data_IF_840168519648
#
_entry.id   IF_840168519648
#
_cell.length_a   1.000
_cell.length_b   1.000
_cell.length_c   1.000
_cell.angle_alpha   90.00
_cell.angle_beta   90.00
_cell.angle_gamma   90.00
#
_symmetry.space_group_name_H-M   'P 1'
#
loop_
_entity.id
_entity.type
_entity.pdbx_description
1 polymer ?
#
# COMPACT_ATOMS: atom_id res chain seq x y z
N UNK A 1 40.07 -63.42 -41.74
CA UNK A 1 39.54 -63.23 -40.31
C UNK A 1 39.19 -61.75 -40.82
N UNK A 2 37.76 -61.13 -40.56
CA UNK A 2 37.17 -59.83 -40.78
C UNK A 2 36.65 -59.66 -39.01
N UNK A 3 37.07 -58.42 -39.08
CA UNK A 3 36.45 -57.73 -37.46
C UNK A 3 35.53 -56.54 -38.18
N UNK A 4 34.47 -57.11 -37.60
CA UNK A 4 33.30 -55.78 -37.95
C UNK A 4 33.38 -55.06 -36.51
N UNK A 5 33.26 -54.03 -37.20
CA UNK A 5 33.16 -53.07 -35.77
C UNK A 5 31.63 -52.64 -36.19
N UNK A 6 31.18 -52.82 -34.88
CA UNK A 6 29.75 -52.44 -34.14
C UNK A 6 29.81 -51.06 -33.74
N UNK A 7 29.38 -49.97 -34.06
CA UNK A 7 29.19 -48.44 -34.23
C UNK A 7 27.51 -48.14 -33.60
N UNK A 8 27.70 -48.22 -31.43
CA UNK A 8 26.88 -48.08 -31.25
C UNK A 8 26.07 -46.48 -31.18
N UNK A 9 24.99 -46.59 -31.42
CA UNK A 9 24.43 -44.89 -31.95
C UNK A 9 23.54 -45.05 -30.73
N UNK A 10 24.25 -44.11 -29.63
CA UNK A 10 23.45 -43.61 -28.30
C UNK A 10 22.64 -42.47 -28.61
N UNK A 11 21.49 -42.60 -28.74
CA UNK A 11 20.62 -41.83 -29.12
C UNK A 11 19.90 -40.42 -27.54
N UNK A 12 20.69 -39.51 -27.29
CA UNK A 12 20.67 -39.11 -26.35
C UNK A 12 19.00 -38.06 -26.78
N UNK A 13 18.34 -38.67 -25.89
CA UNK A 13 16.65 -37.57 -25.35
C UNK A 13 16.73 -36.97 -24.67
N UNK A 14 17.27 -35.68 -24.98
CA UNK A 14 17.32 -34.83 -24.39
C UNK A 14 15.54 -34.26 -24.15
N UNK A 15 15.12 -34.43 -22.76
CA UNK A 15 14.21 -34.26 -22.03
C UNK A 15 14.01 -32.91 -21.82
N UNK A 16 14.07 -31.91 -23.00
CA UNK A 16 13.73 -30.80 -22.59
C UNK A 16 11.95 -30.41 -21.42
N UNK A 17 12.58 -30.52 -20.24
CA UNK A 17 11.62 -29.75 -19.14
C UNK A 17 11.44 -28.51 -19.40
N UNK A 18 10.00 -27.99 -20.06
CA UNK A 18 10.00 -26.55 -20.21
C UNK A 18 9.78 -26.27 -18.99
N UNK A 19 10.38 -25.07 -18.19
CA UNK A 19 9.64 -24.81 -16.82
C UNK A 19 8.60 -24.25 -17.34
N UNK A 20 7.32 -24.08 -16.11
CA UNK A 20 6.46 -23.01 -17.13
C UNK A 20 6.81 -22.33 -15.96
N UNK A 21 7.51 -21.16 -17.03
CA UNK A 21 6.91 -19.99 -15.89
C UNK A 21 5.82 -19.25 -15.60
N UNK A 22 5.73 -19.70 -13.86
CA UNK A 22 5.05 -19.31 -13.58
C UNK A 22 4.51 -17.79 -13.91
N UNK A 23 3.96 -17.08 -14.26
CA UNK A 23 3.06 -15.65 -14.80
C UNK A 23 3.64 -15.20 -12.91
N UNK A 24 4.34 -13.74 -13.38
CA UNK A 24 4.88 -13.55 -12.13
C UNK A 24 3.76 -12.63 -11.52
N UNK A 25 3.04 -12.51 -10.28
CA UNK A 25 2.22 -11.69 -9.70
C UNK A 25 2.27 -10.28 -10.06
N UNK A 26 1.30 -9.24 -10.49
CA UNK A 26 1.58 -8.03 -11.12
C UNK A 26 2.12 -7.24 -9.74
N UNK A 27 1.73 -7.61 -8.21
CA UNK A 27 2.39 -7.40 -7.14
C UNK A 27 4.01 -7.77 -6.54
N UNK A 28 4.39 -8.78 -7.63
CA UNK A 28 5.49 -8.95 -7.16
C UNK A 28 6.82 -8.16 -7.59
N UNK A 29 6.76 -7.34 -8.60
CA UNK A 29 7.58 -6.70 -9.24
C UNK A 29 7.78 -5.06 -8.09
N UNK A 30 8.46 -4.48 -8.29
CA UNK A 30 8.83 -3.06 -7.25
C UNK A 30 9.00 -2.08 -8.89
N UNK A 31 8.96 -2.47 -9.98
CA UNK A 31 9.17 -1.42 -10.97
C UNK A 31 8.15 -0.74 -11.41
N UNK A 32 8.19 0.61 -11.89
CA UNK A 32 6.89 1.32 -11.81
C UNK A 32 6.35 1.41 -13.23
N UNK A 33 5.38 0.77 -13.43
CA UNK A 33 4.67 0.90 -14.89
C UNK A 33 3.64 2.19 -15.13
N UNK A 34 4.74 2.37 -16.29
CA UNK A 34 3.57 3.55 -17.86
C UNK A 34 2.07 3.39 -17.77
N UNK A 35 1.44 4.15 -17.42
CA UNK A 35 -0.05 4.09 -17.93
C UNK A 35 -0.67 5.30 -18.12
N UNK A 36 -1.81 5.03 -19.06
CA UNK A 36 -2.48 6.29 -19.78
C UNK A 36 -3.80 5.94 -19.33
N UNK A 37 -4.35 6.95 -18.82
CA UNK A 37 -6.09 6.80 -18.60
C UNK A 37 -6.44 8.33 -19.06
N UNK A 38 -7.72 7.79 -19.64
CA UNK A 38 -8.50 8.92 -20.26
C UNK A 38 -9.86 9.09 -19.93
N UNK A 39 -10.65 9.79 -18.75
CA UNK A 39 -11.57 10.40 -18.58
C UNK A 39 -12.33 11.29 -17.42
N UNK A 40 -13.27 11.96 -17.54
CA UNK A 40 -13.70 13.52 -16.36
C UNK A 40 -13.90 12.98 -15.23
N UNK A 41 -12.73 13.45 -14.44
CA UNK A 41 -12.64 13.67 -13.07
C UNK A 41 -14.29 13.86 -12.32
N UNK A 42 -14.55 14.65 -13.67
CA UNK A 42 -16.36 15.35 -12.74
C UNK A 42 -17.61 14.08 -12.93
N UNK A 43 -17.10 13.25 -14.44
CA UNK A 43 -17.91 12.19 -14.10
C UNK A 43 -17.72 11.29 -13.25
N UNK A 44 -16.47 10.49 -13.41
CA UNK A 44 -16.18 9.90 -11.93
C UNK A 44 -16.33 10.12 -10.58
N UNK A 45 -16.43 11.89 -10.32
CA UNK A 45 -16.51 11.87 -9.13
C UNK A 45 -18.54 11.87 -8.86
N UNK A 46 -19.20 12.15 -9.93
CA UNK A 46 -20.60 12.57 -10.19
C UNK A 46 -21.65 11.24 -10.20
N UNK A 47 -20.88 10.53 -11.50
CA UNK A 47 -21.55 9.43 -11.96
C UNK A 47 -21.39 8.27 -11.45
N UNK A 48 -20.58 8.05 -10.59
CA UNK A 48 -20.28 6.43 -9.76
C UNK A 48 -20.09 6.63 -7.99
N UNK A 49 -20.61 5.52 -7.78
CA UNK A 49 -20.96 5.17 -6.06
C UNK A 49 -20.38 3.59 -6.27
N UNK A 50 -20.93 3.36 -5.03
CA UNK A 50 -20.07 2.09 -4.65
C UNK A 50 -20.62 0.30 -5.44
N UNK A 51 -21.31 0.94 -6.44
CA UNK A 51 -21.75 -0.23 -7.39
C UNK A 51 -21.42 0.59 -8.64
N UNK A 52 -21.50 1.51 -9.28
CA UNK A 52 -21.49 2.57 -10.31
C UNK A 52 -20.39 2.30 -10.98
N UNK A 53 -19.48 2.26 -12.47
CA UNK A 53 -18.41 2.88 -12.41
C UNK A 53 -18.11 3.27 -13.88
N UNK A 54 -17.59 4.29 -14.47
CA UNK A 54 -17.33 4.81 -15.32
C UNK A 54 -16.61 3.43 -16.26
N UNK A 55 -17.07 3.56 -17.17
CA UNK A 55 -15.56 2.70 -18.42
C UNK A 55 -14.62 2.96 -19.33
N UNK A 56 -13.75 3.02 -19.40
CA UNK A 56 -12.23 3.94 -19.80
C UNK A 56 -11.45 2.51 -20.42
N UNK A 57 -10.69 2.53 -20.70
CA UNK A 57 -9.24 2.29 -21.52
C UNK A 57 -8.23 2.45 -21.20
N UNK A 58 -7.37 1.50 -19.97
CA UNK A 58 -6.50 1.85 -20.04
C UNK A 58 -5.25 1.23 -21.01
N UNK A 59 -4.12 2.19 -21.23
CA UNK A 59 -3.04 1.76 -22.38
C UNK A 59 -1.73 1.72 -21.01
N UNK A 60 -1.01 0.82 -21.64
CA UNK A 60 0.49 0.41 -20.32
C UNK A 60 1.39 0.12 -21.41
N UNK A 61 2.79 0.33 -20.80
CA UNK A 61 3.90 -0.34 -21.65
C UNK A 61 3.99 -1.59 -21.08
N UNK A 62 4.66 -2.95 -21.88
CA UNK A 62 4.91 -4.16 -21.35
C UNK A 62 5.58 -4.71 -22.52
N UNK A 63 7.02 -4.99 -22.08
CA UNK A 63 7.49 -5.74 -22.94
C UNK A 63 7.98 -5.19 -24.45
N UNK A 64 8.14 -3.53 -24.43
CA UNK A 64 8.44 -3.04 -25.30
C UNK A 64 7.44 -2.21 -26.51
N UNK A 65 6.09 -3.04 -25.64
CA UNK A 65 5.20 -2.47 -26.83
C UNK A 65 3.74 -1.82 -25.89
N UNK A 66 3.23 -1.17 -26.69
CA UNK A 66 2.10 -0.46 -26.21
C UNK A 66 0.56 -1.28 -26.27
N UNK A 67 0.18 -1.46 -25.12
CA UNK A 67 -1.29 -2.45 -24.75
C UNK A 67 -2.27 -1.57 -24.42
N UNK A 68 -3.57 -2.05 -24.35
CA UNK A 68 -4.59 -1.18 -23.89
C UNK A 68 -5.57 -2.50 -23.64
N UNK A 69 -6.31 -2.07 -22.03
CA UNK A 69 -7.11 -2.50 -21.68
C UNK A 69 -8.52 -1.97 -20.79
N UNK A 70 -9.96 -2.71 -21.14
CA UNK A 70 -10.77 -1.91 -21.01
C UNK A 70 -10.71 -2.56 -19.09
N UNK A 71 -11.24 -0.73 -18.78
CA UNK A 71 -11.05 -1.03 -17.32
C UNK A 71 -12.78 -0.18 -16.84
N UNK A 72 -12.65 -0.65 -15.63
CA UNK A 72 -13.96 -0.08 -14.74
C UNK A 72 -13.52 0.79 -13.63
N UNK A 73 -13.73 2.14 -14.02
CA UNK A 73 -13.51 3.42 -12.90
C UNK A 73 -14.56 3.45 -11.77
N UNK A 74 -14.55 3.46 -10.70
CA UNK A 74 -15.15 4.45 -9.41
C UNK A 74 -14.40 5.50 -8.53
N UNK A 75 -15.09 6.68 -8.12
CA UNK A 75 -14.24 7.29 -6.81
C UNK A 75 -14.81 6.43 -5.56
N UNK A 76 -13.65 6.23 -4.71
CA UNK A 76 -13.72 5.95 -3.18
C UNK A 76 -13.19 6.99 -2.53
N UNK A 77 -13.65 6.86 -0.78
CA UNK A 77 -13.26 7.33 0.19
C UNK A 77 -14.02 8.51 0.23
N UNK A 78 -14.41 8.86 1.00
CA UNK A 78 -15.53 9.87 2.10
C UNK A 78 -15.29 10.90 2.13
N UNK A 79 -13.56 11.54 2.48
CA UNK A 79 -13.21 13.04 2.63
C UNK A 79 -12.70 13.28 0.97
N UNK A 80 -11.78 11.95 0.64
CA UNK A 80 -10.91 12.61 -0.52
C UNK A 80 -12.07 12.82 -1.68
N UNK A 81 -13.19 12.18 -1.62
CA UNK A 81 -14.03 12.36 -2.76
C UNK A 81 -14.49 13.60 -2.88
N UNK A 82 -14.55 14.30 -1.70
CA UNK A 82 -15.37 15.75 -1.91
C UNK A 82 -14.23 16.77 -1.71
N UNK A 83 -13.32 16.71 -1.74
CA UNK A 83 -11.89 17.57 -1.20
C UNK A 83 -11.04 17.42 -2.14
N UNK A 84 -10.80 16.34 -3.08
CA UNK A 84 -9.28 16.21 -3.59
C UNK A 84 -9.99 16.28 -5.03
N UNK A 85 -8.67 16.92 -5.77
CA UNK A 85 -9.39 17.46 -7.46
C UNK A 85 -8.71 15.96 -7.99
N UNK A 86 -8.15 14.83 -7.49
CA UNK A 86 -8.06 13.53 -8.63
C UNK A 86 -7.92 12.42 -7.09
N UNK A 87 -9.98 12.51 -6.97
CA UNK A 87 -10.35 11.43 -6.11
C UNK A 87 -9.46 9.52 -5.98
N UNK A 88 -9.15 9.29 -4.54
CA UNK A 88 -8.80 7.58 -4.87
C UNK A 88 -9.63 6.63 -5.85
N UNK A 89 -9.27 6.07 -6.83
CA UNK A 89 -9.87 5.19 -8.05
C UNK A 89 -9.76 3.73 -7.07
N UNK A 90 -11.43 3.45 -7.30
CA UNK A 90 -11.50 1.70 -7.57
C UNK A 90 -11.09 1.15 -8.95
N UNK A 91 -10.12 0.86 -9.29
CA UNK A 91 -10.36 0.34 -10.64
C UNK A 91 -10.71 -1.97 -10.15
N UNK A 92 -11.17 -1.71 -11.52
CA UNK A 92 -11.77 -3.19 -11.78
C UNK A 92 -11.87 -3.75 -13.52
N UNK A 93 -11.11 -4.77 -13.76
CA UNK A 93 -10.48 -5.29 -14.79
C UNK A 93 -11.46 -6.79 -14.69
N UNK A 94 -11.91 -6.84 -15.54
CA UNK A 94 -13.08 -7.96 -16.21
C UNK A 94 -11.85 -9.53 -16.56
N UNK A 95 -11.98 -10.51 -15.87
CA UNK A 95 -11.14 -11.68 -16.18
C UNK A 95 -10.56 -11.89 -17.26
N UNK A 96 -11.70 -11.92 -18.27
CA UNK A 96 -10.93 -12.47 -19.38
C UNK A 96 -10.13 -10.89 -20.32
N UNK A 97 -10.75 -10.27 -19.92
CA UNK A 97 -9.90 -8.69 -20.11
C UNK A 97 -8.31 -8.80 -19.66
N UNK A 98 -8.26 -8.92 -18.53
CA UNK A 98 -6.85 -9.29 -17.99
C UNK A 98 -6.20 -10.45 -18.30
N UNK A 99 -7.02 -11.46 -18.67
CA UNK A 99 -6.26 -12.53 -19.30
C UNK A 99 -5.06 -13.08 -20.42
N UNK A 100 -3.23 -12.93 -20.34
CA UNK A 100 -2.48 -13.22 -20.90
C UNK A 100 -2.24 -11.65 -20.77
N UNK A 101 -2.27 -10.58 -19.87
CA UNK A 101 -1.93 -9.50 -19.50
C UNK A 101 -1.11 -9.55 -18.29
N UNK A 102 -0.11 -8.21 -18.06
CA UNK A 102 0.43 -7.41 -17.14
C UNK A 102 -0.37 -7.68 -15.84
N UNK A 103 -1.92 -7.55 -16.13
CA UNK A 103 -2.81 -7.23 -14.92
C UNK A 103 -3.72 -9.22 -14.90
N UNK A 104 -2.86 -9.95 -15.40
CA UNK A 104 -3.55 -11.18 -15.56
C UNK A 104 -4.08 -11.69 -13.89
N UNK A 105 -5.13 -12.25 -13.42
CA UNK A 105 -5.35 -12.69 -12.03
C UNK A 105 -5.66 -10.89 -11.13
N UNK A 106 -5.63 -9.82 -11.48
CA UNK A 106 -5.73 -8.65 -10.85
C UNK A 106 -7.20 -8.01 -11.14
N UNK A 107 -8.49 -8.60 -10.59
CA UNK A 107 -9.86 -8.22 -10.83
C UNK A 107 -9.95 -6.66 -10.37
N UNK A 108 -9.70 -6.86 -8.93
CA UNK A 108 -9.82 -5.39 -8.64
C UNK A 108 -8.40 -4.80 -7.84
N UNK A 109 -8.10 -3.55 -7.78
CA UNK A 109 -7.20 -2.77 -7.50
C UNK A 109 -7.42 -1.37 -6.99
N UNK A 110 -6.68 -0.51 -5.99
CA UNK A 110 -7.13 0.89 -5.94
C UNK A 110 -6.26 2.11 -6.43
N UNK A 111 -6.16 2.49 -6.92
CA UNK A 111 -5.40 3.67 -7.84
C UNK A 111 -5.57 4.58 -6.70
N UNK A 112 -4.01 5.15 -6.15
CA UNK A 112 -3.71 6.27 -5.64
C UNK A 112 -3.12 7.56 -6.43
N UNK A 113 -3.94 8.50 -6.41
CA UNK A 113 -3.28 9.83 -6.59
C UNK A 113 -2.99 10.78 -6.09
N UNK A 114 -2.46 11.73 -6.34
CA UNK A 114 -2.59 12.96 -5.92
C UNK A 114 -3.39 13.79 -5.54
N UNK A 115 -3.86 14.40 -4.23
CA UNK A 115 -4.95 14.66 -4.17
C UNK A 115 -5.62 16.33 -4.65
N UNK A 116 -4.92 16.84 -4.53
CA UNK A 116 -4.47 18.06 -5.24
C UNK A 116 -3.16 18.34 -6.07
N UNK A 117 -3.68 19.50 -7.26
CA UNK A 117 -2.94 20.26 -8.17
C UNK A 117 -1.76 21.25 -7.66
N UNK A 118 -1.71 21.04 -5.84
CA UNK A 118 -0.25 21.71 -5.51
C UNK A 118 1.18 21.01 -5.94
N UNK A 119 1.82 21.87 -5.84
CA UNK A 119 3.39 21.90 -5.90
C UNK A 119 3.84 20.76 -4.38
N UNK A 120 4.49 19.78 -4.41
CA UNK A 120 5.01 18.57 -3.35
C UNK A 120 3.92 17.44 -3.06
N UNK A 121 2.32 17.50 -3.81
CA UNK A 121 1.81 16.51 -3.80
C UNK A 121 2.55 15.20 -4.30
N UNK A 122 3.39 15.30 -4.91
CA UNK A 122 4.18 13.99 -5.73
C UNK A 122 4.89 13.29 -4.69
N UNK A 123 5.35 14.34 -4.14
CA UNK A 123 5.99 13.90 -2.60
C UNK A 123 5.30 13.44 -1.80
N UNK A 124 3.62 13.66 -1.86
CA UNK A 124 2.87 12.97 -0.55
C UNK A 124 2.65 11.27 -0.90
N UNK A 125 2.30 11.33 -2.57
CA UNK A 125 2.17 10.44 -2.69
C UNK A 125 3.52 9.08 -2.45
N UNK A 126 4.39 9.68 -2.81
CA UNK A 126 6.14 8.85 -2.31
C UNK A 126 5.95 8.61 -0.80
N UNK A 127 5.75 9.38 0.13
CA UNK A 127 5.68 9.42 1.80
C UNK A 127 4.35 8.18 1.96
N UNK A 128 3.09 8.47 1.21
CA UNK A 128 1.93 7.42 1.56
C UNK A 128 2.97 6.09 1.35
N UNK A 129 3.19 5.58 -0.01
CA UNK A 129 3.90 4.55 -0.69
C UNK A 129 4.49 4.15 -0.18
N UNK A 130 5.52 4.85 0.70
CA UNK A 130 7.03 4.44 1.29
C UNK A 130 6.37 3.86 3.24
N UNK A 131 4.98 4.71 3.13
CA UNK A 131 4.47 3.89 4.26
C UNK A 131 4.37 2.46 4.37
N UNK A 132 3.23 2.19 3.30
CA UNK A 132 3.41 0.66 2.45
C UNK A 132 4.42 -0.18 2.69
N UNK A 133 5.72 0.16 1.96
CA UNK A 133 6.46 -0.49 1.86
C UNK A 133 7.36 -0.32 3.61
N UNK A 134 7.57 0.53 4.38
CA UNK A 134 8.13 0.06 5.72
C UNK A 134 7.61 -1.06 6.41
N UNK A 135 5.33 -0.95 6.40
CA UNK A 135 4.96 -2.23 6.83
C UNK A 135 5.00 -3.85 6.97
N UNK A 136 5.59 -3.43 4.72
CA UNK A 136 5.78 -5.17 4.52
C UNK A 136 6.39 -5.39 5.23
N UNK A 137 8.00 -4.78 6.14
CA UNK A 137 8.92 -5.36 6.79
C UNK A 137 8.52 -5.81 8.16
N UNK A 138 7.62 -5.47 8.55
CA UNK A 138 7.12 -6.00 9.67
C UNK A 138 5.99 -6.94 10.12
N UNK A 139 5.73 -6.97 8.97
CA UNK A 139 3.84 -7.72 8.80
C UNK A 139 4.27 -8.51 7.33
N UNK A 140 3.97 -9.81 8.09
CA UNK A 140 3.59 -11.19 7.13
C UNK A 140 1.92 -10.42 6.13
N UNK A 141 1.32 -10.20 6.92
CA UNK A 141 -0.25 -9.68 6.46
C UNK A 141 0.04 -8.36 6.21
N UNK A 142 0.17 -7.75 4.70
CA UNK A 142 0.32 -6.25 4.20
C UNK A 142 -0.53 -6.30 2.64
N UNK A 143 -0.53 -5.20 2.67
CA UNK A 143 -1.02 -5.03 1.17
C UNK A 143 0.63 -4.13 -0.01
N UNK A 144 0.15 -5.43 -1.13
CA UNK A 144 1.25 -5.56 -2.00
C UNK A 144 0.94 -3.97 -2.35
N UNK A 145 2.31 -3.06 -2.88
CA UNK A 145 1.76 -2.07 -3.67
C UNK A 145 3.04 -2.08 -5.04
N UNK A 146 2.52 -1.59 -6.05
CA UNK A 146 2.91 -0.48 -7.31
C UNK A 146 2.89 0.28 -7.68
N UNK A 147 4.42 1.05 -7.87
CA UNK A 147 4.12 2.42 -8.28
C UNK A 147 3.85 2.50 -9.82
N UNK A 148 3.25 4.08 -10.60
CA UNK A 148 2.80 3.89 -11.60
C UNK A 148 2.69 4.91 -12.27
N UNK A 149 3.54 5.42 -13.42
CA UNK A 149 3.63 7.09 -14.01
C UNK A 149 2.33 6.89 -14.57
N UNK A 150 1.32 7.94 -14.43
CA UNK A 150 0.56 8.39 -15.38
C UNK A 150 0.22 9.27 -15.92
N UNK A 151 -0.01 9.37 -17.17
CA UNK A 151 -0.33 10.60 -18.79
C UNK A 151 -2.08 10.06 -18.36
N UNK A 152 -2.56 11.26 -17.23
CA UNK A 152 -4.13 11.51 -17.45
C UNK A 152 -4.59 12.25 -18.18
N UNK A 153 -4.91 11.94 -19.11
CA UNK A 153 -5.78 13.16 -20.07
C UNK A 153 -7.62 13.39 -19.56
N UNK A 154 -7.23 14.22 -19.13
CA UNK A 154 -8.50 14.61 -18.02
C UNK A 154 -9.38 15.46 -19.63
N UNK A 155 -10.78 14.77 -19.78
CA UNK A 155 -11.72 15.05 -20.33
C UNK A 155 -12.57 16.59 -20.10
N UNK A 156 -12.65 17.62 -20.42
CA UNK A 156 -13.49 18.56 -20.11
C UNK A 156 -13.80 19.41 -21.10
N UNK A 157 -15.34 19.45 -20.64
CA UNK A 157 -16.06 20.03 -21.75
C UNK A 157 -15.89 20.28 -23.30
N UNK A 158 -14.79 21.46 -23.40
CA UNK A 158 -14.00 21.62 -24.37
C UNK A 158 -12.66 21.47 -25.08
N UNK A 159 -11.92 20.49 -23.97
CA UNK A 159 -10.43 20.37 -23.96
C UNK A 159 -10.30 19.25 -23.63
N UNK A 160 -8.60 18.72 -23.77
CA UNK A 160 -8.60 17.64 -23.27
C UNK A 160 -7.77 18.48 -22.38
N UNK A 161 -7.16 17.92 -20.86
CA UNK A 161 -6.02 18.75 -20.16
C UNK A 161 -4.96 17.39 -19.80
N UNK A 162 -4.00 17.29 -20.35
CA UNK A 162 -2.88 16.09 -19.77
C UNK A 162 -2.35 16.51 -18.24
N UNK A 163 -2.56 15.54 -17.68
CA UNK A 163 -1.36 15.72 -16.53
C UNK A 163 -0.77 14.71 -16.20
N UNK A 164 1.06 14.69 -15.92
CA UNK A 164 2.06 14.00 -15.92
C UNK A 164 1.46 13.79 -14.09
N UNK A 165 1.31 12.37 -13.37
CA UNK A 165 0.89 12.22 -12.21
C UNK A 165 2.13 11.10 -11.88
N UNK A 166 2.80 10.59 -10.35
CA UNK A 166 2.95 9.36 -10.19
C UNK A 166 1.83 9.15 -9.18
N UNK A 167 1.61 8.06 -8.97
CA UNK A 167 0.88 6.91 -8.38
C UNK A 167 1.01 5.90 -7.62
N UNK A 168 0.26 4.97 -7.14
CA UNK A 168 -0.05 3.34 -6.99
C UNK A 168 -0.55 2.70 -7.28
N UNK A 169 -0.90 1.79 -7.42
CA UNK A 169 -1.64 0.38 -7.19
C UNK A 169 -1.72 -0.36 -5.95
N UNK A 170 -2.52 -0.61 -5.19
CA UNK A 170 -2.69 -1.44 -4.26
C UNK A 170 -3.36 -2.55 -4.39
N UNK A 171 -2.73 -3.43 -3.87
CA UNK A 171 -3.67 -5.10 -3.71
C UNK A 171 -5.21 -5.06 -3.28
N UNK A 172 -5.73 -5.98 -3.92
CA UNK A 172 -6.99 -6.21 -3.08
C UNK A 172 -7.42 -7.19 -1.94
N UNK A 173 -7.84 -6.37 -0.80
CA UNK A 173 -7.97 -6.99 0.42
C UNK A 173 -8.21 -8.80 0.47
N UNK A 174 -9.25 -9.15 -0.50
CA UNK A 174 -9.37 -10.51 -0.65
C UNK A 174 -8.38 -10.82 -1.30
N UNK A 175 -7.52 -10.85 -1.75
CA UNK A 175 -5.85 -11.14 -2.41
C UNK A 175 -4.85 -11.25 -0.96
N UNK A 176 -4.94 -10.15 -0.34
CA UNK A 176 -3.83 -10.26 0.80
C UNK A 176 -4.80 -11.61 1.89
N UNK A 177 -5.77 -11.62 2.08
CA UNK A 177 -6.41 -12.40 2.82
C UNK A 177 -6.05 -13.75 2.06
N UNK A 178 -6.49 -14.03 1.09
CA UNK A 178 -5.67 -15.35 0.29
C UNK A 178 -4.87 -15.76 0.14
N UNK A 179 -3.38 -14.45 0.31
CA UNK A 179 -2.08 -15.13 -0.10
C UNK A 179 -1.63 -15.71 1.61
N UNK A 180 -2.34 -15.22 2.91
CA UNK A 180 -2.01 -15.34 3.92
C UNK A 180 -3.25 -16.87 4.31
N UNK A 181 -3.90 -17.33 3.51
CA UNK A 181 -4.23 -18.34 3.94
C UNK A 181 -5.64 -18.17 4.40
N UNK A 182 -6.43 -16.98 4.52
CA UNK A 182 -7.67 -16.70 5.17
C UNK A 182 -8.49 -16.05 4.44
N UNK A 183 -9.50 -15.09 5.20
CA UNK A 183 -10.11 -14.47 4.40
C UNK A 183 -10.55 -13.10 5.27
N UNK A 184 -11.32 -11.98 4.86
CA UNK A 184 -11.62 -10.68 5.36
C UNK A 184 -12.67 -10.80 5.93
N UNK A 185 -12.42 -10.29 7.32
CA UNK A 185 -13.52 -10.31 8.20
C UNK A 185 -14.12 -9.04 8.57
N UNK A 186 -15.44 -8.92 8.02
CA UNK A 186 -16.14 -7.47 8.18
C UNK A 186 -16.69 -7.31 9.07
N UNK A 187 -17.00 -8.09 10.42
CA UNK A 187 -17.65 -7.42 11.95
C UNK A 187 -16.88 -6.77 12.27
N UNK A 188 -17.78 -6.17 13.09
CA UNK A 188 -17.18 -5.34 14.62
C UNK A 188 -16.55 -6.58 15.47
N UNK A 189 -15.64 -6.06 16.03
CA UNK A 189 -14.72 -6.65 16.89
C UNK A 189 -14.09 -6.02 18.16
N UNK A 190 -14.31 -6.36 19.10
CA UNK A 190 -13.31 -5.52 20.21
C UNK A 190 -11.88 -6.23 19.91
N UNK A 191 -11.36 -4.92 20.16
CA UNK A 191 -9.47 -4.87 19.64
C UNK A 191 -8.76 -5.25 20.53
N UNK A 192 -9.37 -5.87 21.97
CA UNK A 192 -8.27 -6.81 22.94
C UNK A 192 -8.43 -8.52 22.41
N UNK A 193 -9.71 -8.73 21.15
CA UNK A 193 -9.69 -10.20 20.94
C UNK A 193 -9.32 -9.91 19.48
N UNK A 194 -8.57 -9.52 19.37
CA UNK A 194 -7.71 -9.56 17.94
C UNK A 194 -6.06 -10.02 18.53
N UNK A 195 -5.91 -10.81 17.56
CA UNK A 195 -4.32 -11.21 17.79
C UNK A 195 -3.11 -9.78 18.17
N UNK A 196 -2.55 -10.41 19.46
CA UNK A 196 -1.83 -9.76 20.04
C UNK A 196 -0.32 -9.13 19.72
N UNK A 197 0.54 -10.00 19.36
CA UNK A 197 1.09 -9.50 17.97
C UNK A 197 0.86 -8.55 17.09
N UNK A 198 0.05 -9.05 16.03
CA UNK A 198 -0.35 -7.97 14.85
C UNK A 198 -0.95 -6.72 15.46
N UNK A 199 -2.12 -6.63 16.90
CA UNK A 199 -2.36 -5.51 16.78
C UNK A 199 -1.21 -4.47 17.23
N UNK A 200 -0.65 -5.30 18.28
CA UNK A 200 0.70 -4.02 18.75
C UNK A 200 1.50 -3.81 17.38
N UNK A 201 1.89 -4.56 16.44
CA UNK A 201 2.82 -4.78 15.46
C UNK A 201 2.39 -3.49 14.87
N UNK A 202 0.60 -3.31 14.45
CA UNK A 202 -0.21 -2.47 13.83
C UNK A 202 -0.04 -1.14 14.58
N UNK A 203 -0.39 -0.85 15.74
CA UNK A 203 -0.23 0.01 16.56
C UNK A 203 0.51 0.82 16.74
N UNK A 204 2.24 0.45 16.94
CA UNK A 204 3.24 0.92 16.82
C UNK A 204 3.74 1.20 15.53
N UNK A 205 3.35 0.27 14.31
CA UNK A 205 3.42 1.12 13.01
C UNK A 205 3.01 2.86 12.73
N UNK A 206 1.37 2.72 12.91
CA UNK A 206 0.37 3.77 13.42
C UNK A 206 1.55 4.92 13.67
N UNK A 207 1.84 4.42 15.17
CA UNK A 207 2.62 5.34 16.17
C UNK A 207 3.68 5.77 15.14
N UNK A 208 4.64 4.90 14.50
CA UNK A 208 5.74 5.44 13.51
C UNK A 208 5.54 7.25 12.46
N UNK A 209 3.99 6.58 11.37
CA UNK A 209 3.74 7.41 10.39
C UNK A 209 3.08 8.22 10.98
N UNK A 210 2.87 8.23 12.86
CA UNK A 210 1.95 9.91 13.02
C UNK A 210 0.77 9.60 12.63
N UNK A 211 -0.04 8.25 12.26
CA UNK A 211 -1.32 8.26 12.00
C UNK A 211 -2.21 8.02 13.11
N UNK A 212 -3.01 8.87 13.23
CA UNK A 212 -4.26 8.98 14.45
C UNK A 212 -5.86 8.52 13.05
N UNK A 213 -5.71 8.96 12.08
CA UNK A 213 -6.89 8.81 11.16
C UNK A 213 -7.23 7.00 11.03
N UNK A 214 -7.58 6.59 12.19
CA UNK A 214 -7.66 5.07 11.60
C UNK A 214 -8.25 4.12 13.18
N UNK A 215 -9.17 3.18 12.65
CA UNK A 215 -10.21 2.48 13.98
C UNK A 215 -9.98 1.38 13.72
N UNK A 216 -9.34 0.82 14.12
CA UNK A 216 -9.24 -1.23 13.73
C UNK A 216 -10.80 -1.60 14.50
N UNK A 217 -11.19 -0.97 15.08
CA UNK A 217 -13.08 -1.68 15.96
C UNK A 217 -13.53 -1.78 14.39
N UNK A 218 -13.55 -0.70 14.77
CA UNK A 218 -14.71 0.40 13.18
C UNK A 218 -14.03 -0.07 11.84
N UNK A 219 -12.98 -0.47 11.38
CA UNK A 219 -12.18 -1.11 10.38
C UNK A 219 -12.22 0.29 9.43
N UNK A 220 -11.99 1.55 10.25
CA UNK A 220 -11.62 2.58 9.07
C UNK A 220 -10.11 2.87 8.62
N UNK A 221 -10.02 3.11 7.96
CA UNK A 221 -8.61 3.08 7.21
C UNK A 221 -8.04 1.89 7.90
N UNK A 222 -8.62 1.08 7.86
CA UNK A 222 -7.97 -0.74 8.15
C UNK A 222 -8.86 -1.44 7.62
N UNK A 223 -8.32 -2.96 7.27
CA UNK A 223 -9.42 -4.05 7.32
C UNK A 223 -8.69 -5.27 8.35
N UNK A 224 -9.79 -5.97 8.74
CA UNK A 224 -9.26 -6.70 9.12
C UNK A 224 -9.56 -8.47 8.57
N UNK A 225 -8.43 -9.49 8.94
CA UNK A 225 -8.19 -10.82 8.20
C UNK A 225 -9.15 -11.84 9.21
N UNK A 226 -9.03 -12.67 9.00
CA UNK A 226 -9.27 -13.97 9.91
C UNK A 226 -8.08 -14.97 9.23
N UNK A 227 -7.04 -15.15 9.86
CA UNK A 227 -6.12 -16.44 9.32
C UNK A 227 -5.66 -16.95 10.61
N UNK A 228 -5.73 -18.35 10.25
CA UNK A 228 -5.25 -19.16 11.24
C UNK A 228 -6.39 -19.05 13.07
N UNK A 229 -7.67 -18.82 13.12
CA UNK A 229 -8.24 -18.46 14.25
C UNK A 229 -7.89 -17.23 14.89
N UNK A 230 -7.10 -16.07 14.12
CA UNK A 230 -6.90 -14.79 14.64
C UNK A 230 -7.07 -13.83 13.65
N UNK A 231 -7.67 -13.19 14.52
CA UNK A 231 -7.95 -11.75 14.00
C UNK A 231 -7.23 -10.82 13.77
N UNK A 232 -6.63 -10.61 12.41
CA UNK A 232 -4.86 -9.48 12.39
C UNK A 232 -5.86 -8.42 11.26
N UNK A 233 -5.28 -6.94 12.09
CA UNK A 233 -5.55 -6.24 11.49
C UNK A 233 -4.38 -5.80 10.42
N UNK A 234 -5.08 -5.27 9.38
CA UNK A 234 -4.22 -4.72 8.23
C UNK A 234 -4.72 -3.08 7.55
N UNK A 235 -3.69 -2.74 7.84
CA UNK A 235 -3.60 -1.01 7.67
C UNK A 235 -3.41 -0.68 6.37
N UNK A 236 -4.33 0.53 6.22
CA UNK A 236 -4.30 1.09 4.49
C UNK A 236 -4.50 2.64 4.77
N UNK A 237 -4.18 3.37 3.48
CA UNK A 237 -5.18 4.52 3.57
C UNK A 237 -4.40 5.57 4.70
N UNK A 238 -2.89 5.95 4.33
CA UNK A 238 -2.33 6.63 4.91
C UNK A 238 -1.55 8.30 4.81
N UNK A 239 -2.69 8.66 3.90
CA UNK A 239 -2.33 10.25 3.58
C UNK A 239 -2.60 11.46 4.43
N UNK A 240 -3.69 10.82 5.57
CA UNK A 240 -3.68 11.73 6.30
C UNK A 240 -2.47 11.32 7.87
N UNK A 241 -1.56 11.27 7.75
CA UNK A 241 -0.22 10.52 8.17
C UNK A 241 0.27 12.06 8.47
N UNK A 242 1.19 11.90 10.01
CA UNK A 242 1.97 13.04 10.03
C UNK A 242 3.52 12.85 8.97
N UNK A 243 3.65 11.35 8.73
CA UNK A 243 4.75 10.75 7.62
C UNK A 243 4.23 11.82 6.37
N UNK A 244 3.16 11.61 5.90
CA UNK A 244 2.45 11.86 4.76
C UNK A 244 2.73 14.03 4.67
N UNK A 245 1.58 14.23 5.84
CA UNK A 245 1.63 16.12 6.39
C UNK A 245 1.25 16.47 5.07
N UNK A 246 -0.29 16.23 4.47
CA UNK A 246 -0.60 16.80 3.31
C UNK A 246 -1.24 18.12 4.04
N UNK A 247 -0.96 19.34 3.18
CA UNK A 247 -1.97 20.74 3.30
C UNK A 247 -3.25 20.09 3.32
N UNK A 248 -4.26 19.49 3.03
CA UNK A 248 -5.33 19.38 3.21
C UNK A 248 -5.29 18.10 4.91
N UNK A 249 -4.25 17.89 5.63
CA UNK A 249 -4.45 17.08 6.65
C UNK A 249 -5.58 17.87 7.55
N UNK A 250 -6.26 17.37 8.84
CA UNK A 250 -6.95 18.01 9.92
C UNK A 250 -6.69 17.02 11.17
N UNK A 251 -6.15 18.29 12.32
CA UNK A 251 -5.74 17.67 13.44
C UNK A 251 -7.37 16.85 14.19
N UNK A 252 -7.14 15.93 14.64
CA UNK A 252 -8.70 15.47 15.45
C UNK A 252 -8.19 16.10 16.73
N UNK A 253 -8.96 17.37 17.15
CA UNK A 253 -8.70 17.92 18.55
C UNK A 253 -9.11 17.26 19.54
N UNK A 254 -10.08 16.08 19.71
CA UNK A 254 -10.21 14.88 20.65
C UNK A 254 -9.25 14.38 21.46
N UNK A 255 -8.07 14.33 20.19
CA UNK A 255 -6.84 13.63 21.07
C UNK A 255 -5.59 13.81 21.66
N UNK A 256 -5.62 15.32 22.35
CA UNK A 256 -4.88 16.19 22.51
C UNK A 256 -3.76 16.52 21.46
N UNK A 257 -3.57 16.07 20.42
CA UNK A 257 -2.53 17.11 19.81
C UNK A 257 -2.53 17.94 19.18
N UNK A 258 -1.65 18.84 18.74
CA UNK A 258 -1.82 19.90 18.29
C UNK A 258 -1.23 20.56 16.87
N UNK A 259 -0.59 18.94 16.24
CA UNK A 259 0.22 19.13 14.85
C UNK A 259 -0.49 17.70 14.72
N UNK A 260 -0.57 17.41 13.12
CA UNK A 260 -0.66 16.22 12.20
C UNK A 260 0.51 15.56 12.62
N UNK A 261 2.10 15.85 12.28
CA UNK A 261 3.30 15.06 12.71
C UNK A 261 3.23 14.60 14.37
N UNK A 262 2.36 15.05 15.51
CA UNK A 262 2.55 15.12 16.98
C UNK A 262 2.06 13.20 16.90
N UNK A 263 3.01 12.50 17.53
CA UNK A 263 2.58 11.05 17.81
C UNK A 263 1.97 11.28 18.90
N UNK A 264 0.85 10.16 18.91
CA UNK A 264 -0.18 9.36 19.54
C UNK A 264 -0.23 8.02 19.54
N UNK A 265 0.05 7.49 20.42
CA UNK A 265 0.05 5.95 20.94
C UNK A 265 -1.74 5.46 21.35
N UNK A 266 -2.22 4.87 19.97
CA UNK A 266 -3.58 4.15 19.94
C UNK A 266 -3.71 2.67 20.07
N UNK A 267 -2.97 2.36 20.41
CA UNK A 267 -3.09 0.60 20.71
C UNK A 267 -3.87 0.14 22.48
N UNK A 268 -4.12 -0.73 21.91
CA UNK A 268 -4.93 -1.30 23.45
C UNK A 268 -4.07 -1.74 24.57
N UNK A 269 -4.25 -2.11 25.76
CA UNK A 269 -3.58 -2.85 26.76
C UNK A 269 -3.55 -3.87 26.74
N UNK A 270 -2.02 -3.75 26.37
CA UNK A 270 -1.67 -5.58 26.06
C UNK A 270 -0.35 -6.28 27.05
N UNK A 271 0.06 -7.18 27.20
CA UNK A 271 0.76 -7.46 28.27
C UNK A 271 2.54 -6.84 28.24
N UNK A 272 2.83 -6.72 28.98
CA UNK A 272 4.54 -6.23 28.28
C UNK A 272 5.26 -6.85 28.14
N UNK A 273 5.18 -8.33 27.76
CA UNK A 273 5.52 -9.02 27.72
C UNK A 273 5.94 -9.09 25.95
N UNK A 274 4.36 -8.88 25.62
CA UNK A 274 4.03 -9.02 24.35
C UNK A 274 5.13 -7.38 23.68
N UNK A 275 4.11 -6.74 24.11
CA UNK A 275 4.73 -5.24 24.24
C UNK A 275 6.40 -5.04 23.56
N UNK A 276 7.11 -5.66 24.61
CA UNK A 276 8.70 -5.75 24.67
C UNK A 276 8.95 -6.93 23.30
N UNK A 277 8.49 -7.68 22.87
CA UNK A 277 8.80 -8.46 21.66
C UNK A 277 8.31 -7.90 20.87
N UNK A 278 7.40 -6.98 20.51
CA UNK A 278 6.96 -6.05 19.24
C UNK A 278 7.84 -5.25 19.15
N UNK A 279 8.45 -4.43 20.01
CA UNK A 279 9.12 -3.41 20.56
C UNK A 279 10.94 -3.74 20.14
N UNK A 280 11.47 -5.46 20.34
CA UNK A 280 12.44 -5.85 19.81
C UNK A 280 12.57 -5.89 18.14
N UNK A 281 11.17 -6.64 17.72
CA UNK A 281 11.20 -6.71 16.25
C UNK A 281 11.18 -5.34 15.47
N UNK A 282 10.72 -4.25 16.33
CA UNK A 282 10.82 -2.64 15.19
C UNK A 282 12.28 -2.71 15.02
N UNK A 283 12.87 -2.67 16.70
CA UNK A 283 14.80 -2.28 16.60
C UNK A 283 15.02 -3.14 15.69
N UNK A 284 14.92 -4.40 15.68
CA UNK A 284 15.37 -5.34 14.82
C UNK A 284 15.85 -4.76 13.46
N UNK A 285 14.57 -4.47 13.13
CA UNK A 285 14.12 -3.87 11.53
C UNK A 285 14.72 -2.22 11.15
N UNK A 286 15.13 -1.63 11.64
CA UNK A 286 16.02 -0.50 12.06
C UNK A 286 16.87 -0.21 11.04
N UNK A 287 17.47 -1.02 10.40
CA UNK A 287 18.31 -0.57 9.77
C UNK A 287 17.78 -1.33 8.10
N UNK A 288 16.89 -1.94 8.01
CA UNK A 288 16.26 -2.54 7.36
C UNK A 288 14.96 -1.79 6.45
N UNK A 289 14.20 -0.65 8.05
CA UNK A 289 13.33 0.10 7.37
C UNK A 289 13.93 1.67 6.86
N UNK A 290 15.03 2.19 7.80
CA UNK A 290 16.18 3.32 6.99
C UNK A 290 16.75 2.90 5.66
N UNK A 291 17.05 2.13 5.35
CA UNK A 291 17.99 1.77 4.21
C UNK A 291 16.44 1.30 2.87
N UNK A 292 15.30 1.39 3.05
CA UNK A 292 14.48 1.37 2.91
C UNK A 292 14.00 3.16 2.42
N UNK A 293 13.65 3.97 3.62
CA UNK A 293 13.70 5.37 3.35
C UNK A 293 15.06 5.92 2.92
N UNK A 294 16.30 5.17 2.52
CA UNK A 294 17.50 5.88 2.12
C UNK A 294 16.99 5.69 0.05
N UNK A 295 16.21 4.45 -0.10
CA UNK A 295 16.27 4.30 -1.55
C UNK A 295 15.38 5.19 -1.90
N UNK A 296 14.05 5.41 -1.32
CA UNK A 296 13.72 6.29 -2.20
C UNK A 296 13.93 8.29 -2.10
N UNK A 297 15.26 8.40 -2.40
CA UNK A 297 15.86 9.52 -1.47
C UNK A 297 15.77 10.49 -2.85
N UNK A 298 16.05 9.40 -4.12
CA UNK A 298 16.40 10.18 -5.86
C UNK A 298 14.78 10.45 -6.28
N UNK A 299 13.69 9.93 -5.82
CA UNK A 299 12.48 9.93 -5.89
C UNK A 299 11.74 11.48 -5.78
N UNK A 300 12.42 11.95 -4.77
CA UNK A 300 11.56 13.39 -4.01
C UNK A 300 12.27 14.14 -4.87
N UNK A 301 11.26 15.51 -5.05
CA UNK A 301 11.02 16.14 -6.25
C UNK A 301 12.13 17.21 -5.23
N UNK A 302 11.66 17.24 -3.78
CA UNK A 302 12.41 18.52 -2.89
C UNK A 302 13.37 17.50 -2.17
N UNK A 303 15.01 17.73 -1.99
CA UNK A 303 15.90 17.00 -0.90
C UNK A 303 15.64 17.24 0.88
N UNK A 304 14.91 18.55 1.20
CA UNK A 304 14.48 18.78 2.23
C UNK A 304 13.46 18.21 2.49
N UNK A 305 12.21 17.87 2.12
CA UNK A 305 11.42 17.01 2.40
C UNK A 305 11.75 15.45 1.97
N UNK A 306 12.74 15.26 1.14
CA UNK A 306 13.24 13.87 1.94
C UNK A 306 13.79 13.50 3.12
N UNK A 307 14.85 14.84 3.31
CA UNK A 307 15.65 14.43 4.61
C UNK A 307 14.68 14.65 5.58
N UNK A 308 13.77 15.42 5.89
CA UNK A 308 12.73 15.73 6.82
C UNK A 308 11.78 14.36 7.15
N UNK A 309 11.39 13.73 5.97
CA UNK A 309 10.80 12.19 5.76
C UNK A 309 11.05 10.87 6.78
N UNK A 310 12.65 11.08 6.66
CA UNK A 310 14.19 10.64 7.30
C UNK A 310 14.11 10.35 8.41
N UNK A 311 14.49 11.88 8.78
CA UNK A 311 14.17 12.23 10.42
C UNK A 311 13.22 12.10 11.01
N UNK A 312 12.08 12.40 10.61
CA UNK A 312 10.24 11.82 11.11
C UNK A 312 10.58 10.37 11.08
N UNK A 313 10.85 9.35 10.15
CA UNK A 313 11.08 8.06 10.35
C UNK A 313 11.81 8.04 11.92
N UNK A 314 12.84 7.97 11.45
CA UNK A 314 14.32 7.53 12.44
C UNK A 314 13.92 8.36 13.84
N UNK A 315 13.42 9.19 14.37
CA UNK A 315 12.53 9.76 15.57
C UNK A 315 11.57 8.90 16.32
N UNK A 316 11.60 7.56 15.43
CA UNK A 316 10.58 6.75 16.19
C UNK A 316 11.54 6.04 16.56
N UNK A 317 12.30 5.68 16.46
CA UNK A 317 13.33 4.61 16.84
C UNK A 317 14.26 5.23 17.85
N UNK A 318 14.38 6.66 18.01
CA UNK A 318 15.06 7.24 19.17
C UNK A 318 14.00 6.89 20.42
N UNK A 319 12.73 6.89 20.11
CA UNK A 319 12.08 6.59 21.15
C UNK A 319 12.13 4.86 21.68
N UNK A 320 12.34 4.16 20.35
CA UNK A 320 11.88 2.68 20.99
C UNK A 320 13.53 1.77 21.58
N UNK A 321 14.21 3.14 21.22
CA UNK A 321 15.92 3.07 22.16
C UNK A 321 15.94 3.15 23.41
N UNK A 322 14.84 3.81 23.64
CA UNK A 322 14.79 4.76 25.41
C UNK A 322 13.95 4.13 26.23
N UNK A 323 14.53 3.31 27.26
CA UNK A 323 13.22 2.33 27.92
C UNK A 323 12.18 3.67 29.07
N UNK A 324 12.57 4.96 28.90
CA UNK A 324 11.90 5.84 29.45
C UNK A 324 10.98 6.49 28.30
N UNK A 325 11.60 7.04 27.12
CA UNK A 325 10.62 7.21 26.19
C UNK A 325 9.07 6.25 25.55
N UNK A 326 9.78 4.95 25.71
CA UNK A 326 8.92 3.89 25.45
C UNK A 326 7.84 3.62 26.28
N UNK A 327 8.43 3.86 27.98
CA UNK A 327 7.26 3.41 28.94
C UNK A 327 6.39 4.87 28.56
N UNK A 328 7.18 6.30 28.75
CA UNK A 328 5.92 7.73 28.80
C UNK A 328 5.39 7.37 27.69
N UNK A 329 5.73 7.39 26.24
CA UNK A 329 5.30 7.69 25.06
C UNK A 329 4.22 6.45 24.53
N UNK A 330 3.95 5.31 25.33
CA UNK A 330 3.81 3.92 24.73
C UNK A 330 2.88 3.07 25.47
N UNK A 331 3.65 3.26 27.04
CA UNK A 331 3.68 2.18 27.59
C UNK A 331 2.02 3.03 28.50
N UNK A 332 2.82 3.78 28.75
CA UNK A 332 1.69 4.72 29.63
C UNK A 332 0.17 5.09 29.30
N UNK A 333 0.53 5.45 27.79
CA UNK A 333 -0.58 5.24 26.81
C UNK A 333 -1.45 4.65 26.43
N UNK A 334 -1.20 3.33 26.62
CA UNK A 334 -2.31 2.12 26.15
C UNK A 334 -3.43 2.66 26.36
N UNK A 335 -4.90 2.10 25.71
CA UNK A 335 -6.01 2.48 26.00
C UNK A 335 -6.85 1.28 26.42
N UNK A 336 -7.56 1.44 27.49
CA UNK A 336 -8.17 0.72 28.85
C UNK A 336 -9.50 0.15 28.10
N UNK A 337 -10.12 1.32 27.11
CA UNK A 337 -11.56 1.64 26.66
C UNK A 337 -11.53 2.32 25.43
#
# INVERSE_FOLDING_TARGET
MKKQLLLTLILGFVCLMGTKATAQNFFDSTETVAIQLNYSNKELARKTNDTTFIETNMVYAHEGSQKSIPVRLRARGNFRRSRCYFPPVKMKIYKDDAKGTLFEGQKNMKLVLPCLLEKGNQDNILKEYLGYKIYETVSDHHFRTRPVDIDFKEQKKKKEVVHKLRGFLIEDDKKVAKRGGGKVFERYIHPLAMDADASITNALFQYMIGNTDFSVAYQHNGKLLYVDSKIIPLPYDFDMSGLVNPSYAVVNPTLGISDVRDRKYRGFKRDISDMEKVRQKYLSQKSNIMGIVDSFKDDFENSATFEDTREFVNSFFSILESDQEFKAQIIDQMRTK
#
